data_IF_977753909886
#
_entry.id   IF_977753909886
#
_cell.length_a   1.000
_cell.length_b   1.000
_cell.length_c   1.000
_cell.angle_alpha   90.00
_cell.angle_beta   90.00
_cell.angle_gamma   90.00
#
_symmetry.space_group_name_H-M   'P 1'
#
loop_
_entity.id
_entity.type
_entity.pdbx_description
1 polymer ?
#
# COMPACT_ATOMS: atom_id res chain seq x y z
N UNK A 1 16.68 -4.45 -12.66
CA UNK A 1 15.87 -5.27 -11.73
C UNK A 1 15.98 -4.28 -10.66
N UNK A 2 14.71 -3.65 -9.38
CA UNK A 2 15.01 -3.14 -8.75
C UNK A 2 15.05 -3.76 -7.30
N UNK A 3 16.42 -4.13 -7.12
CA UNK A 3 16.59 -4.63 -5.25
C UNK A 3 15.83 -3.42 -4.63
N UNK A 4 14.94 -3.30 -4.27
CA UNK A 4 14.41 -2.05 -3.00
C UNK A 4 14.10 -2.63 -1.50
N UNK A 5 14.86 -3.97 -1.37
CA UNK A 5 14.41 -4.54 0.07
C UNK A 5 15.31 -4.37 1.22
N UNK A 6 15.33 -3.76 1.57
CA UNK A 6 17.07 -3.93 2.96
C UNK A 6 16.86 -4.88 3.84
N UNK A 7 17.31 -5.67 3.59
CA UNK A 7 18.00 -6.24 5.13
C UNK A 7 18.21 -5.59 7.12
N UNK A 8 17.79 -6.39 7.36
CA UNK A 8 18.18 -5.95 8.52
C UNK A 8 19.70 -5.24 8.92
N UNK A 9 20.69 -5.83 8.33
CA UNK A 9 21.84 -5.79 8.47
C UNK A 9 22.25 -4.45 7.67
N UNK A 10 21.54 -4.49 6.29
CA UNK A 10 21.63 -3.09 5.96
C UNK A 10 20.90 -2.07 6.39
N UNK A 11 20.19 -2.06 7.37
CA UNK A 11 19.47 -1.03 7.68
C UNK A 11 20.74 -0.79 8.90
N UNK A 12 21.04 -1.69 9.88
CA UNK A 12 22.45 -1.33 10.94
C UNK A 12 23.37 -0.27 10.29
N UNK A 13 23.89 -1.42 8.77
CA UNK A 13 25.11 -0.83 7.91
C UNK A 13 24.65 0.57 7.93
N UNK A 14 23.39 0.71 7.50
CA UNK A 14 22.96 2.25 6.91
C UNK A 14 23.05 3.11 8.55
N UNK A 15 22.61 2.91 9.12
CA UNK A 15 22.32 3.86 10.69
C UNK A 15 23.45 4.01 11.26
N UNK A 16 24.66 3.05 10.97
CA UNK A 16 26.17 3.19 11.73
C UNK A 16 26.62 4.58 10.57
N UNK A 17 27.02 4.51 9.07
CA UNK A 17 26.84 5.36 8.18
C UNK A 17 26.25 6.40 8.99
N UNK A 18 25.13 6.67 8.54
CA UNK A 18 24.03 7.97 9.20
C UNK A 18 24.71 8.32 9.99
N UNK A 19 25.11 7.98 11.72
CA UNK A 19 25.55 8.45 12.64
C UNK A 19 26.83 8.90 12.47
N UNK A 20 27.85 8.35 12.01
CA UNK A 20 28.95 8.54 11.63
C UNK A 20 29.34 9.84 10.84
N UNK A 21 28.15 10.02 10.07
CA UNK A 21 28.31 11.46 9.39
C UNK A 21 27.63 12.66 9.57
N UNK A 22 26.69 12.38 10.34
CA UNK A 22 26.00 13.08 11.60
C UNK A 22 27.11 13.72 12.62
N UNK A 23 27.38 12.58 13.64
CA UNK A 23 29.03 13.49 14.32
C UNK A 23 29.58 14.09 13.60
N UNK A 24 30.72 13.79 13.01
CA UNK A 24 31.17 14.68 11.64
C UNK A 24 30.79 16.02 11.48
N UNK A 25 29.73 15.81 11.07
CA UNK A 25 28.90 17.24 10.24
C UNK A 25 28.63 18.43 11.30
N UNK A 26 28.42 17.86 12.97
CA UNK A 26 27.98 18.18 13.96
C UNK A 26 28.99 18.25 15.69
N UNK A 27 29.87 17.56 15.03
CA UNK A 27 31.04 17.45 15.79
C UNK A 27 30.52 16.90 17.20
N UNK A 28 29.77 16.46 17.31
CA UNK A 28 28.84 15.44 18.35
C UNK A 28 29.19 14.72 18.53
N UNK A 29 28.59 13.56 19.89
CA UNK A 29 28.51 12.08 20.04
C UNK A 29 27.27 11.63 19.92
N UNK A 30 26.61 10.72 19.17
CA UNK A 30 25.57 10.49 19.13
C UNK A 30 25.01 8.98 19.46
N UNK A 31 24.18 8.58 20.20
CA UNK A 31 23.34 7.50 20.72
C UNK A 31 22.11 7.35 19.60
N UNK A 32 21.69 5.88 19.98
CA UNK A 32 20.49 5.76 19.52
C UNK A 32 19.84 4.59 20.13
N UNK A 33 18.36 4.74 20.30
CA UNK A 33 17.52 3.44 20.60
C UNK A 33 16.99 2.90 20.05
N UNK A 34 16.38 1.19 20.08
CA UNK A 34 14.94 1.02 19.31
C UNK A 34 14.09 1.57 20.09
N UNK A 35 12.61 1.01 19.02
CA UNK A 35 11.48 2.14 19.53
C UNK A 35 10.42 1.70 18.48
N UNK A 36 9.27 1.82 19.31
CA UNK A 36 8.34 2.13 18.11
C UNK A 36 7.80 3.70 18.34
N UNK A 37 7.24 3.84 16.82
CA UNK A 37 7.15 5.90 16.68
C UNK A 37 5.80 5.41 15.84
N UNK A 38 4.51 6.97 16.68
CA UNK A 38 3.49 6.50 16.19
C UNK A 38 3.31 7.59 14.91
N UNK A 39 2.30 7.22 14.08
CA UNK A 39 2.40 8.09 12.65
C UNK A 39 2.32 9.74 13.57
N UNK A 40 1.51 10.14 14.20
CA UNK A 40 1.25 11.12 15.03
C UNK A 40 2.52 12.22 15.42
N UNK A 41 3.76 11.34 15.18
CA UNK A 41 5.19 11.80 15.85
C UNK A 41 6.00 11.85 14.72
N UNK A 42 5.55 11.16 14.02
CA UNK A 42 6.68 11.07 12.78
C UNK A 42 6.35 11.95 11.54
N UNK A 43 7.45 12.19 11.02
CA UNK A 43 8.01 13.13 10.01
C UNK A 43 8.58 12.52 8.80
N UNK A 44 7.91 13.31 8.05
CA UNK A 44 9.00 12.65 6.51
C UNK A 44 9.76 14.11 6.23
N UNK A 45 11.19 13.93 5.94
CA UNK A 45 12.29 14.98 5.64
C UNK A 45 12.22 15.08 4.02
N UNK A 46 11.66 13.98 3.32
CA UNK A 46 10.99 14.24 2.18
C UNK A 46 9.47 14.15 1.36
N UNK A 47 9.15 14.82 0.67
CA UNK A 47 8.28 14.72 0.44
C UNK A 47 7.42 13.81 -0.76
N UNK A 48 8.55 13.06 -1.87
CA UNK A 48 8.34 12.17 -2.97
C UNK A 48 8.79 11.08 -2.56
N UNK A 49 7.65 9.97 -2.99
CA UNK A 49 7.76 8.17 -2.79
C UNK A 49 7.72 7.98 -4.16
N UNK A 50 9.02 7.17 -4.66
CA UNK A 50 9.11 6.47 -6.03
C UNK A 50 8.00 5.75 -6.16
N UNK A 51 7.93 5.71 -6.97
CA UNK A 51 6.27 4.61 -7.11
C UNK A 51 6.28 3.28 -7.67
N UNK A 52 7.34 3.16 -7.53
CA UNK A 52 8.40 1.80 -8.21
C UNK A 52 8.59 1.14 -7.12
N UNK A 53 9.26 1.58 -6.27
CA UNK A 53 9.66 1.30 -5.01
C UNK A 53 8.82 1.16 -3.91
N UNK A 54 7.65 2.10 -3.82
CA UNK A 54 6.20 1.59 -3.15
C UNK A 54 5.50 0.56 -3.72
N UNK A 55 5.70 0.24 -4.65
CA UNK A 55 5.24 -0.67 -4.93
C UNK A 55 5.19 -2.37 -4.65
N UNK A 56 7.28 -2.46 -4.84
CA UNK A 56 8.06 -3.35 -3.62
C UNK A 56 7.54 -3.77 -2.80
N UNK A 57 7.60 -2.28 -1.57
CA UNK A 57 7.86 -2.06 0.01
C UNK A 57 6.03 -2.54 -0.02
N UNK A 58 5.26 -2.03 -0.57
CA UNK A 58 3.67 -2.04 -0.47
C UNK A 58 3.43 -3.50 -0.53
N UNK A 59 3.82 -4.58 -1.69
CA UNK A 59 3.37 -6.23 -2.04
C UNK A 59 4.30 -6.97 -0.61
N UNK A 60 5.47 -6.53 0.01
CA UNK A 60 6.14 -7.14 0.94
C UNK A 60 5.29 -6.80 2.27
N UNK A 61 4.96 -5.37 2.08
CA UNK A 61 4.39 -5.43 3.54
C UNK A 61 3.17 -6.22 4.02
N UNK A 62 2.72 -6.28 2.83
CA UNK A 62 1.00 -7.23 3.31
C UNK A 62 0.89 -8.43 3.12
N UNK A 63 2.09 -9.12 2.12
CA UNK A 63 2.05 -10.49 1.90
C UNK A 63 3.34 -11.42 2.33
N UNK A 64 4.56 -10.44 2.34
CA UNK A 64 5.85 -11.16 3.35
C UNK A 64 6.12 -10.54 4.55
N UNK A 65 5.49 -10.23 5.52
CA UNK A 65 5.67 -9.52 6.39
C UNK A 65 6.56 -8.47 7.22
N UNK A 66 6.78 -8.12 5.85
CA UNK A 66 8.00 -7.25 5.81
C UNK A 66 7.90 -5.68 6.65
N UNK A 67 8.99 -6.20 7.82
CA UNK A 67 8.64 -5.58 9.22
C UNK A 67 10.06 -4.86 9.66
N UNK A 68 10.91 -4.33 8.51
CA UNK A 68 12.61 -3.47 9.02
C UNK A 68 11.95 -2.36 9.76
N UNK A 69 12.73 -2.09 10.91
CA UNK A 69 12.93 -0.73 11.09
C UNK A 69 12.99 0.85 10.30
N UNK A 70 12.15 1.58 10.43
CA UNK A 70 13.40 3.02 9.89
C UNK A 70 14.38 3.35 10.53
N UNK A 71 14.79 4.28 10.27
CA UNK A 71 15.89 5.45 11.02
C UNK A 71 15.26 6.51 10.81
N UNK A 72 14.97 7.23 12.47
CA UNK A 72 14.70 8.62 12.52
C UNK A 72 15.79 9.16 13.06
N UNK A 73 15.76 10.47 13.36
CA UNK A 73 16.49 11.58 14.19
C UNK A 73 15.05 11.83 14.96
N UNK A 74 15.05 11.37 16.78
CA UNK A 74 14.58 11.44 17.67
C UNK A 74 14.62 13.48 18.25
N UNK A 75 13.64 13.94 17.90
CA UNK A 75 14.05 15.73 19.31
C UNK A 75 12.46 15.48 19.83
N UNK A 76 12.34 16.68 20.67
CA UNK A 76 11.66 17.28 21.58
C UNK A 76 10.27 16.83 20.83
N UNK A 77 9.76 17.42 19.69
CA UNK A 77 9.49 17.63 18.83
C UNK A 77 7.82 15.97 18.35
N UNK A 78 9.54 15.81 17.48
CA UNK A 78 9.08 14.82 16.42
C UNK A 78 10.36 13.70 16.51
N UNK A 79 9.89 12.63 15.29
CA UNK A 79 11.01 11.61 14.97
C UNK A 79 10.86 12.15 13.58
N UNK A 80 12.03 12.49 12.97
CA UNK A 80 12.10 12.31 11.44
C UNK A 80 12.59 11.78 10.94
N UNK A 81 12.22 11.39 9.83
CA UNK A 81 12.71 9.93 8.98
C UNK A 81 13.92 10.38 8.36
N UNK A 82 14.85 9.57 8.44
CA UNK A 82 16.14 9.77 7.55
C UNK A 82 16.11 9.01 6.49
N UNK A 83 15.95 7.58 6.86
CA UNK A 83 15.69 6.27 6.01
C UNK A 83 14.36 5.49 6.13
N UNK A 84 13.96 4.47 4.96
CA UNK A 84 12.30 4.13 4.99
C UNK A 84 11.30 4.89 4.83
N UNK A 85 11.44 6.41 4.27
CA UNK A 85 9.88 7.06 3.84
C UNK A 85 9.07 5.69 3.38
N UNK A 86 9.43 4.89 2.13
CA UNK A 86 8.15 4.15 1.43
C UNK A 86 7.52 2.77 2.78
N UNK A 87 8.76 2.58 3.50
CA UNK A 87 8.27 1.75 4.75
C UNK A 87 7.25 2.26 5.40
N UNK A 88 7.51 3.70 6.20
CA UNK A 88 6.60 4.72 6.75
C UNK A 88 5.37 4.44 6.01
N UNK A 89 5.39 4.80 5.00
CA UNK A 89 4.07 5.17 4.02
C UNK A 89 3.18 3.67 3.53
N UNK A 90 3.57 2.68 3.40
CA UNK A 90 3.22 1.48 3.06
C UNK A 90 2.21 0.95 4.81
N UNK A 91 3.06 1.09 5.67
CA UNK A 91 2.55 0.75 7.30
C UNK A 91 1.48 1.97 7.21
N UNK A 92 1.47 3.45 6.73
CA UNK A 92 0.62 4.17 7.01
C UNK A 92 -0.46 3.94 6.11
N UNK A 93 -1.19 3.62 5.41
CA UNK A 93 -1.58 2.94 4.22
C UNK A 93 -2.64 2.19 5.02
N UNK A 94 -1.75 0.85 5.37
CA UNK A 94 -2.06 -0.51 6.46
C UNK A 94 -3.30 -0.22 7.82
N UNK A 95 -3.48 1.56 7.72
CA UNK A 95 -4.35 2.09 8.96
C UNK A 95 -3.42 1.55 10.09
N UNK A 96 -2.61 1.47 10.31
CA UNK A 96 -1.66 0.98 11.34
C UNK A 96 -0.70 1.84 12.13
N UNK A 97 -0.82 1.67 13.93
CA UNK A 97 -0.67 2.99 14.61
C UNK A 97 0.68 3.77 14.15
N UNK A 98 1.80 2.97 13.98
CA UNK A 98 3.13 3.45 13.73
C UNK A 98 4.12 2.49 13.32
N UNK A 99 5.11 2.08 13.48
CA UNK A 99 6.60 1.67 12.64
C UNK A 99 7.54 1.50 13.87
N UNK A 100 8.37 0.56 13.70
CA UNK A 100 9.66 0.14 14.25
C UNK A 100 10.53 1.17 13.65
N UNK A 101 11.37 2.04 14.31
CA UNK A 101 12.34 2.64 14.25
C UNK A 101 13.95 2.40 14.77
N UNK A 102 14.59 2.52 14.47
CA UNK A 102 16.59 3.42 15.23
C UNK A 102 16.42 4.55 15.43
N UNK A 103 15.95 5.42 16.39
CA UNK A 103 15.89 6.55 16.80
C UNK A 103 17.21 7.08 17.30
N UNK A 104 18.24 7.92 16.29
CA UNK A 104 19.55 8.32 16.81
C UNK A 104 18.79 9.93 17.77
N UNK A 105 19.34 9.60 19.24
CA UNK A 105 19.49 10.82 20.01
C UNK A 105 19.22 12.07 19.58
N UNK A 106 19.07 13.35 18.80
CA UNK A 106 19.71 14.24 18.82
C UNK A 106 18.30 15.33 18.80
N UNK A 107 19.01 16.31 19.89
CA UNK A 107 17.86 16.96 20.40
C UNK A 107 17.84 18.35 19.70
N UNK A 108 19.17 19.05 19.35
CA UNK A 108 19.01 20.33 18.44
C UNK A 108 18.72 19.83 16.89
N UNK A 109 18.05 18.80 16.83
CA UNK A 109 18.40 18.38 14.88
C UNK A 109 17.02 19.35 14.36
N UNK A 110 17.67 19.80 13.11
CA UNK A 110 16.37 21.13 12.45
C UNK A 110 16.71 20.25 11.27
N UNK A 111 15.51 19.51 10.96
CA UNK A 111 15.72 19.40 9.39
C UNK A 111 15.05 20.21 8.76
N UNK A 112 15.76 20.75 7.10
CA UNK A 112 15.00 21.35 5.87
C UNK A 112 13.96 21.43 5.98
N UNK A 113 12.73 20.29 5.81
CA UNK A 113 11.77 19.73 5.13
C UNK A 113 10.75 18.87 6.62
N UNK A 114 9.84 19.12 6.65
CA UNK A 114 8.99 18.29 7.64
C UNK A 114 7.79 17.93 6.83
N UNK A 115 7.40 16.72 6.63
CA UNK A 115 5.92 16.77 6.25
C UNK A 115 4.96 15.78 6.73
N UNK A 116 3.82 15.66 6.65
CA UNK A 116 3.48 15.02 7.66
C UNK A 116 3.22 13.46 6.53
N UNK A 117 2.80 11.95 7.27
CA UNK A 117 3.01 10.87 6.28
C UNK A 117 1.92 10.71 5.33
N UNK A 118 0.78 11.19 5.56
CA UNK A 118 -0.36 11.54 4.52
C UNK A 118 -0.29 12.66 3.55
N UNK A 119 0.92 13.79 3.55
CA UNK A 119 1.08 14.76 2.74
C UNK A 119 2.06 14.30 1.62
N UNK A 120 2.83 13.30 1.78
CA UNK A 120 4.01 12.42 0.56
C UNK A 120 2.93 12.30 -0.63
N UNK A 121 3.46 12.16 -1.16
CA UNK A 121 3.20 12.33 -3.22
C UNK A 121 4.05 10.89 -3.81
N UNK A 122 3.60 10.66 -4.89
CA UNK A 122 4.61 9.54 -5.21
C UNK A 122 4.82 9.89 -6.52
N UNK A 123 5.54 10.32 -7.24
CA UNK A 123 6.79 9.76 -8.64
C UNK A 123 6.89 8.80 -9.22
N UNK A 124 6.83 8.34 -10.21
CA UNK A 124 7.27 7.67 -11.45
C UNK A 124 8.71 7.98 -11.93
N UNK A 125 9.50 6.88 -11.78
CA UNK A 125 10.76 7.24 -11.47
C UNK A 125 11.31 7.16 -13.63
N UNK A 126 10.31 5.82 -14.01
CA UNK A 126 10.56 5.13 -15.10
C UNK A 126 11.22 3.59 -15.11
N UNK A 127 11.76 3.80 -14.02
CA UNK A 127 12.21 2.41 -13.17
C UNK A 127 11.39 0.81 -13.80
N UNK A 128 11.79 -0.03 -14.27
CA UNK A 128 11.41 -1.22 -14.98
C UNK A 128 10.78 -2.18 -13.87
N UNK A 129 9.71 -2.33 -13.32
CA UNK A 129 9.25 -3.06 -12.37
C UNK A 129 8.68 -5.03 -13.29
N UNK A 130 9.38 -5.68 -12.53
CA UNK A 130 9.14 -7.01 -12.65
C UNK A 130 7.82 -7.10 -12.65
N UNK A 131 6.84 -8.19 -13.49
CA UNK A 131 5.92 -8.22 -13.49
C UNK A 131 5.00 -8.52 -12.23
N UNK A 132 5.75 -9.28 -11.32
CA UNK A 132 5.19 -9.44 -10.45
C UNK A 132 4.82 -7.84 -9.47
N UNK A 133 5.58 -7.00 -9.79
CA UNK A 133 4.93 -6.02 -9.20
C UNK A 133 4.62 -4.90 -9.99
N UNK A 134 3.97 -5.06 -11.10
CA UNK A 134 3.18 -3.85 -12.22
C UNK A 134 1.63 -4.10 -11.19
N UNK A 135 1.12 -4.98 -10.65
CA UNK A 135 -0.29 -4.79 -10.48
C UNK A 135 -0.47 -4.00 -8.71
N UNK A 136 0.76 -3.93 -8.26
CA UNK A 136 0.93 -3.43 -6.77
C UNK A 136 1.03 -2.21 -7.21
N UNK A 137 1.94 -1.14 -8.98
CA UNK A 137 2.10 -0.33 -9.22
C UNK A 137 0.51 0.39 -9.17
N UNK A 138 -0.38 -0.52 -9.53
CA UNK A 138 -1.54 0.03 -10.45
C UNK A 138 -2.62 0.05 -9.42
N UNK A 139 -2.46 -0.39 -8.34
CA UNK A 139 -2.94 -0.85 -6.87
C UNK A 139 -2.92 0.93 -6.60
N UNK A 140 -1.54 1.25 -6.51
CA UNK A 140 -1.03 2.57 -5.73
C UNK A 140 -1.68 3.80 -6.25
N UNK A 141 -1.95 3.92 -7.75
CA UNK A 141 -2.38 4.71 -8.51
C UNK A 141 -4.02 4.24 -8.46
N UNK A 142 -4.67 3.31 -8.00
CA UNK A 142 -6.41 3.42 -7.84
C UNK A 142 -6.17 4.28 -6.71
N UNK A 143 -5.23 4.01 -5.44
CA UNK A 143 -5.57 4.47 -4.50
C UNK A 143 -5.65 5.86 -4.64
N UNK A 144 -4.43 6.51 -4.94
CA UNK A 144 -4.46 7.90 -5.56
C UNK A 144 -5.78 8.70 -6.48
N UNK A 145 -6.19 7.67 -7.52
CA UNK A 145 -7.58 8.25 -7.93
C UNK A 145 -8.47 8.49 -7.18
N UNK A 146 -8.72 7.74 -5.96
CA UNK A 146 -9.89 7.33 -5.17
C UNK A 146 -9.55 8.89 -3.76
N UNK A 147 -8.30 8.91 -3.40
CA UNK A 147 -8.41 9.88 -2.88
C UNK A 147 -8.60 11.03 -3.27
N UNK A 148 -8.10 11.40 -4.66
CA UNK A 148 -8.96 12.61 -5.78
C UNK A 148 -10.14 12.42 -5.53
N UNK A 149 -10.57 11.54 -6.01
CA UNK A 149 -12.42 11.45 -6.13
C UNK A 149 -12.62 11.61 -4.72
N UNK A 150 -12.54 11.03 -3.21
CA UNK A 150 -13.15 11.59 -2.01
C UNK A 150 -12.80 12.99 -1.67
N UNK A 151 -12.08 13.27 -1.90
CA UNK A 151 -11.19 14.49 -1.18
C UNK A 151 -10.52 14.08 0.47
N UNK A 152 -10.26 12.83 0.78
CA UNK A 152 -10.15 12.11 1.85
C UNK A 152 -8.75 11.31 1.63
N UNK A 153 -8.56 10.81 3.04
CA UNK A 153 -7.31 9.70 3.11
C UNK A 153 -8.38 8.02 2.65
N UNK A 154 -7.74 7.81 1.80
CA UNK A 154 -8.50 5.70 1.83
C UNK A 154 -6.69 5.09 2.45
N UNK A 155 -7.06 4.26 3.16
CA UNK A 155 -6.56 3.09 3.71
C UNK A 155 -6.81 2.01 3.42
N UNK A 156 -5.56 1.26 4.10
CA UNK A 156 -5.94 -0.09 2.98
C UNK A 156 -6.22 -1.10 3.98
N UNK A 157 -7.19 -2.82 4.15
CA UNK A 157 -6.98 -3.82 4.79
C UNK A 157 -7.02 -5.35 3.70
N UNK A 158 -6.48 -6.16 3.71
CA UNK A 158 -6.28 -7.15 3.28
C UNK A 158 -7.46 -8.20 4.55
N UNK A 159 -8.34 -8.61 3.93
CA UNK A 159 -9.50 -9.52 4.46
C UNK A 159 -9.24 -10.53 3.56
N UNK A 160 -10.03 -11.75 4.33
CA UNK A 160 -11.23 -12.76 3.29
C UNK A 160 -12.30 -12.43 3.64
N UNK A 161 -12.98 -12.66 2.29
CA UNK A 161 -14.52 -12.18 2.39
C UNK A 161 -15.33 -13.30 1.58
N UNK A 162 -16.87 -13.56 2.03
CA UNK A 162 -17.41 -14.36 1.08
C UNK A 162 -17.72 -14.10 -0.07
N UNK A 163 -17.10 -15.22 -1.35
CA UNK A 163 -17.58 -14.64 -2.33
C UNK A 163 -19.14 -14.26 -2.92
N UNK A 164 -19.86 -14.50 -2.34
CA UNK A 164 -21.49 -13.66 -2.38
C UNK A 164 -21.54 -12.23 -2.19
N UNK A 165 -20.72 -11.46 -1.59
CA UNK A 165 -20.98 -10.59 -1.05
C UNK A 165 -19.63 -9.67 -1.74
N UNK A 166 -19.37 -10.12 -2.83
CA UNK A 166 -18.63 -9.73 -3.69
C UNK A 166 -19.72 -8.67 -5.13
N UNK A 167 -19.83 -8.04 -5.68
CA UNK A 167 -20.35 -7.19 -6.50
C UNK A 167 -19.66 -6.58 -7.52
N UNK A 168 -19.81 -7.25 -8.46
CA UNK A 168 -18.54 -6.75 -9.87
C UNK A 168 -19.43 -5.15 -10.19
N UNK A 169 -18.17 -4.56 -10.69
CA UNK A 169 -18.21 -3.24 -11.41
C UNK A 169 -18.29 -3.01 -12.52
N UNK A 170 -18.22 -4.24 -13.26
CA UNK A 170 -18.09 -4.44 -14.73
C UNK A 170 -18.73 -5.71 -15.14
N UNK A 171 -19.95 -5.14 -16.01
CA UNK A 171 -21.11 -6.02 -16.54
C UNK A 171 -20.84 -7.60 -17.57
N UNK A 172 -19.49 -6.49 -18.10
CA UNK A 172 -19.39 -7.36 -19.25
C UNK A 172 -17.81 -8.24 -18.72
N UNK A 173 -17.52 -9.58 -18.95
CA UNK A 173 -16.21 -9.88 -19.34
C UNK A 173 -15.99 -11.07 -20.04
N UNK A 174 -15.02 -11.03 -21.18
CA UNK A 174 -14.87 -11.37 -22.62
C UNK A 174 -14.13 -12.82 -21.90
N UNK A 175 -14.85 -13.64 -23.02
CA UNK A 175 -14.25 -15.22 -22.82
C UNK A 175 -13.00 -15.77 -22.91
N UNK A 176 -12.55 -15.09 -23.94
CA UNK A 176 -10.76 -15.45 -24.40
C UNK A 176 -9.99 -14.90 -23.08
N UNK A 177 -10.23 -13.57 -22.29
CA UNK A 177 -10.05 -13.83 -20.80
C UNK A 177 -9.94 -14.81 -19.81
N UNK A 178 -11.13 -15.44 -19.49
CA UNK A 178 -11.63 -16.57 -19.20
C UNK A 178 -10.95 -17.72 -19.59
N UNK A 179 -10.96 -18.12 -20.86
CA UNK A 179 -9.99 -19.19 -20.77
C UNK A 179 -8.49 -19.11 -20.95
N UNK A 180 -7.72 -18.01 -21.51
CA UNK A 180 -7.07 -17.69 -20.38
C UNK A 180 -6.17 -18.61 -19.43
N UNK A 181 -5.12 -19.75 -19.44
CA UNK A 181 -4.74 -20.48 -18.20
C UNK A 181 -4.73 -19.76 -16.98
N UNK A 182 -5.10 -20.22 -15.91
CA UNK A 182 -5.41 -19.66 -14.67
C UNK A 182 -4.01 -20.56 -13.72
N UNK A 183 -3.31 -19.73 -14.10
CA UNK A 183 -1.85 -19.90 -13.20
C UNK A 183 -2.34 -19.58 -11.91
N UNK A 184 -2.26 -20.49 -10.97
CA UNK A 184 -2.39 -19.87 -10.12
C UNK A 184 -1.55 -18.95 -8.58
N UNK A 185 -0.07 -19.04 -9.54
CA UNK A 185 0.88 -18.16 -9.47
C UNK A 185 0.33 -16.82 -9.75
N UNK A 186 -0.46 -16.33 -10.09
CA UNK A 186 -0.40 -15.06 -10.68
C UNK A 186 -1.60 -14.40 -9.54
N UNK A 187 -2.44 -15.42 -9.62
CA UNK A 187 -3.16 -14.79 -7.81
C UNK A 187 -2.59 -14.46 -7.08
N UNK A 188 -1.04 -14.76 -6.72
CA UNK A 188 -0.41 -14.74 -5.47
C UNK A 188 0.40 -13.18 -6.20
N UNK A 189 0.54 -12.68 -7.05
CA UNK A 189 0.84 -11.70 -7.58
C UNK A 189 -0.08 -10.23 -8.08
N UNK A 190 -0.96 -10.83 -8.06
CA UNK A 190 -2.04 -9.33 -8.43
C UNK A 190 -3.14 -9.73 -7.44
N UNK A 191 -3.70 -8.87 -6.58
CA UNK A 191 -4.60 -8.57 -5.26
C UNK A 191 -5.93 -8.31 -5.92
N UNK A 192 -6.93 -9.11 -5.49
CA UNK A 192 -8.22 -8.62 -5.90
C UNK A 192 -8.42 -7.70 -5.09
N UNK A 193 -8.51 -6.20 -5.60
CA UNK A 193 -9.26 -4.91 -4.84
C UNK A 193 -10.52 -4.56 -4.73
N UNK A 194 -11.02 -4.28 -3.72
CA UNK A 194 -12.47 -4.12 -3.67
C UNK A 194 -12.62 -2.76 -2.93
N UNK A 195 -13.44 -2.14 -2.80
CA UNK A 195 -14.22 -1.07 -2.21
C UNK A 195 -15.57 -1.46 -1.27
N UNK A 196 -15.33 -1.01 0.28
CA UNK A 196 -16.27 -1.85 1.20
C UNK A 196 -17.58 -0.59 1.09
N UNK A 197 -18.46 -0.91 0.72
CA UNK A 197 -19.37 -0.09 1.45
C UNK A 197 -20.82 -1.03 1.96
N UNK A 198 -21.18 -0.53 3.24
CA UNK A 198 -22.57 -1.04 3.90
C UNK A 198 -22.46 -2.83 3.93
N UNK A 199 -21.11 -3.55 3.82
CA UNK A 199 -20.76 -4.94 4.23
C UNK A 199 -20.70 -5.63 2.93
N UNK A 200 -20.89 -4.98 1.63
CA UNK A 200 -20.55 -5.65 0.58
C UNK A 200 -19.00 -4.91 -0.35
N UNK A 201 -18.23 -5.86 -0.98
CA UNK A 201 -17.54 -5.72 -1.46
C UNK A 201 -17.28 -5.44 -3.11
N UNK A 202 -17.44 -4.18 -3.34
CA UNK A 202 -17.00 -3.55 -4.93
C UNK A 202 -15.87 -3.81 -5.21
N UNK A 203 -16.42 -4.65 -6.41
CA UNK A 203 -14.81 -5.16 -7.21
C UNK A 203 -14.24 -4.16 -7.82
N UNK A 204 -13.17 -3.66 -7.78
CA UNK A 204 -12.30 -2.38 -8.51
C UNK A 204 -11.46 -2.66 -9.61
N UNK A 205 -10.73 -3.93 -9.09
CA UNK A 205 -9.79 -4.58 -9.63
C UNK A 205 -9.75 -6.32 -9.52
N UNK A 206 -9.89 -7.18 -10.54
CA UNK A 206 -9.92 -8.38 -10.56
C UNK A 206 -11.48 -8.88 -10.52
N UNK A 207 -11.82 -8.15 -11.96
CA UNK A 207 -13.39 -9.26 -11.48
C UNK A 207 -12.91 -10.48 -12.45
N UNK A 208 -12.33 -10.99 -13.45
CA UNK A 208 -11.87 -12.09 -13.68
C UNK A 208 -11.55 -12.91 -13.10
N UNK A 209 -10.77 -12.84 -11.95
CA UNK A 209 -9.74 -13.36 -10.72
C UNK A 209 -10.89 -13.93 -9.71
N UNK A 210 -12.00 -13.09 -9.90
CA UNK A 210 -13.25 -13.14 -9.23
C UNK A 210 -14.13 -14.48 -9.51
N UNK A 211 -14.70 -14.15 -11.02
CA UNK A 211 -15.44 -14.87 -11.72
C UNK A 211 -14.97 -16.27 -11.34
N UNK A 212 -13.21 -16.48 -11.58
CA UNK A 212 -12.92 -17.50 -12.33
C UNK A 212 -12.84 -18.74 -10.79
N UNK A 213 -12.49 -17.91 -9.54
CA UNK A 213 -12.57 -18.34 -8.33
C UNK A 213 -14.01 -18.78 -7.71
N UNK A 214 -14.69 -18.64 -8.48
CA UNK A 214 -16.58 -18.82 -8.64
C UNK A 214 -16.61 -19.55 -8.93
N UNK A 215 -16.34 -20.08 -10.35
CA UNK A 215 -16.31 -21.26 -11.33
C UNK A 215 -16.29 -22.56 -10.16
N UNK A 216 -14.52 -22.35 -9.89
CA UNK A 216 -13.52 -23.45 -8.84
C UNK A 216 -14.61 -23.63 -8.36
N UNK A 217 -15.98 -22.92 -7.50
CA UNK A 217 -16.11 -23.49 -6.00
C UNK A 217 -15.55 -22.67 -4.78
N UNK A 218 -14.75 -21.75 -5.03
CA UNK A 218 -13.87 -21.48 -4.35
C UNK A 218 -15.57 -20.62 -3.29
N UNK A 219 -15.36 -20.36 -2.06
CA UNK A 219 -16.07 -19.73 -0.76
C UNK A 219 -15.92 -18.12 -0.88
N UNK A 220 -14.39 -18.20 -0.20
CA UNK A 220 -13.86 -17.44 0.14
C UNK A 220 -12.97 -17.06 -0.33
N UNK A 221 -12.48 -15.53 -0.87
CA UNK A 221 -11.47 -14.54 -1.76
C UNK A 221 -10.67 -13.70 -0.27
N UNK A 222 -9.09 -13.79 -0.62
CA UNK A 222 -8.25 -13.03 -0.18
C UNK A 222 -8.24 -11.51 -1.02
N UNK A 223 -8.87 -10.32 -0.08
CA UNK A 223 -8.92 -9.47 -1.29
C UNK A 223 -8.14 -8.03 -0.60
N UNK A 224 -7.48 -7.05 -1.07
CA UNK A 224 -7.40 -5.69 -1.01
C UNK A 224 -8.49 -4.85 -0.57
N UNK A 225 -9.06 -4.41 0.60
CA UNK A 225 -10.18 -3.34 1.06
C UNK A 225 -9.79 -1.84 0.81
N UNK A 226 -10.01 -1.09 -0.15
CA UNK A 226 -9.87 0.29 0.05
C UNK A 226 -10.90 0.94 1.03
N UNK A 227 -10.51 1.32 2.26
CA UNK A 227 -11.56 2.48 3.13
C UNK A 227 -10.91 3.78 3.07
N UNK A 228 -12.17 4.17 2.53
CA UNK A 228 -12.32 5.93 2.68
C UNK A 228 -12.70 6.19 3.85
N UNK A 229 -12.07 7.06 4.79
CA UNK A 229 -11.82 7.39 6.02
C UNK A 229 -12.70 9.03 6.12
N UNK A 230 -13.62 9.25 4.93
CA UNK A 230 -14.54 10.46 4.83
C UNK A 230 -15.80 10.12 4.87
N UNK A 231 -17.41 10.10 5.29
CA UNK A 231 -18.51 10.02 5.04
C UNK A 231 -18.46 10.06 3.31
N UNK A 232 -18.34 9.23 2.60
CA UNK A 232 -18.85 9.40 1.06
C UNK A 232 -19.41 8.05 0.93
N UNK A 233 -20.81 8.00 -0.12
CA UNK A 233 -21.31 7.28 -0.93
C UNK A 233 -20.55 7.07 -2.20
N UNK A 234 -20.19 5.84 -2.40
CA UNK A 234 -18.96 5.61 -3.54
C UNK A 234 -19.80 5.68 -4.79
N UNK A 235 -19.47 6.51 -5.64
CA UNK A 235 -20.26 6.43 -6.89
C UNK A 235 -20.59 5.25 -7.70
N UNK A 236 -19.44 4.53 -7.62
CA UNK A 236 -19.53 2.67 -8.32
C UNK A 236 -20.90 2.09 -7.70
N UNK A 237 -21.29 2.49 -6.53
CA UNK A 237 -22.25 1.82 -5.79
C UNK A 237 -23.78 1.81 -6.72
N UNK A 238 -24.26 3.44 -7.00
CA UNK A 238 -24.91 3.79 -7.71
C UNK A 238 -24.84 3.28 -9.00
N UNK A 239 -23.99 3.36 -9.42
CA UNK A 239 -23.61 2.54 -10.95
C UNK A 239 -23.99 1.09 -10.85
N UNK A 240 -23.43 0.84 -9.89
CA UNK A 240 -23.47 -1.08 -9.54
C UNK A 240 -24.98 -1.26 -9.54
N UNK A 241 -25.91 -0.35 -8.71
CA UNK A 241 -27.32 -0.95 -8.44
C UNK A 241 -28.33 -0.21 -9.50
N UNK A 242 -27.58 0.43 -10.71
CA UNK A 242 -28.50 0.86 -12.15
C UNK A 242 -28.41 0.03 -12.87
N UNK A 243 -27.18 -0.60 -12.80
CA UNK A 243 -27.18 -1.53 -13.75
C UNK A 243 -27.22 -3.18 -13.72
N UNK A 244 -27.92 -3.27 -12.36
CA UNK A 244 -28.97 -4.47 -11.79
C UNK A 244 -27.64 -5.47 -11.52
N UNK A 245 -26.20 -4.93 -10.78
CA UNK A 245 -25.01 -5.91 -10.21
C UNK A 245 -25.15 -6.03 -8.87
N UNK A 246 -25.64 -6.84 -8.58
CA UNK A 246 -25.69 -7.29 -6.98
C UNK A 246 -24.76 -8.58 -6.47
N UNK A 247 -24.30 -9.41 -7.35
CA UNK A 247 -23.41 -10.21 -7.28
C UNK A 247 -22.85 -10.45 -8.25
N UNK A 248 -21.48 -12.38 -8.14
CA UNK A 248 -20.73 -12.48 -9.41
C UNK A 248 -21.76 -13.04 -10.21
N UNK A 249 -22.92 -13.31 -9.81
CA UNK A 249 -23.76 -14.31 -10.90
C UNK A 249 -24.42 -13.40 -12.17
N UNK A 250 -24.25 -11.81 -12.28
CA UNK A 250 -24.47 -10.98 -12.17
C UNK A 250 -23.63 -10.24 -13.76
N UNK A 251 -22.65 -10.82 -13.70
CA UNK A 251 -21.53 -11.12 -15.02
C UNK A 251 -22.15 -11.84 -15.87
N UNK A 252 -22.25 -11.02 -17.08
CA UNK A 252 -22.36 -11.51 -18.74
C UNK A 252 -20.65 -12.04 -19.34
N UNK A 253 -20.77 -13.26 -19.58
CA UNK A 253 -19.54 -14.09 -20.01
C UNK A 253 -19.38 -13.78 -21.67
N UNK A 254 -19.02 -13.02 -22.69
CA UNK A 254 -19.46 -12.82 -23.81
C UNK A 254 -18.17 -13.08 -25.02
N UNK A 255 -18.49 -13.76 -26.00
CA UNK A 255 -17.52 -13.93 -27.00
C UNK A 255 -17.20 -12.52 -27.93
N UNK A 256 -16.08 -12.54 -27.36
CA UNK A 256 -15.42 -11.28 -28.39
C UNK A 256 -14.24 -11.00 -28.62
#
# INVERSE_FOLDING_TARGET
MIEVVSSLREVISRLGSIIASFERIYNIKLDYASGFVKFKRLRATENLLELEKLAIVLKKTIYENYNIPIITIETKEADYIIDGHHRAYAKYLLDLEGINAYRILFNNYSPKNSYSISELKTIETGEELTEEFAPWKALIKLIEYYRKLYGGEIKLKRIKVNIDSLVPTQKYVEKHKLDKEYIVEREKIAPIVCLEHEGKYYILDGHIRSLKAKLEGKKELDVIVLIPKVPVTPGIVRTCLVSGLRSLDDVEVIET
#
